data_IF_641880717442
#
_entry.id   IF_641880717442
#
_cell.length_a   1.000
_cell.length_b   1.000
_cell.length_c   1.000
_cell.angle_alpha   90.00
_cell.angle_beta   90.00
_cell.angle_gamma   90.00
#
_symmetry.space_group_name_H-M   'P 1'
#
loop_
_entity.id
_entity.type
_entity.pdbx_description
1 polymer ?
#
# COMPACT_ATOMS: atom_id res chain seq x y z
N UNK A 1 4.85 31.51 49.48
CA UNK A 1 5.96 30.47 49.12
C UNK A 1 4.57 29.37 48.85
N UNK A 2 4.54 29.15 47.73
CA UNK A 2 3.62 28.54 47.50
C UNK A 2 4.48 27.11 47.67
N UNK A 3 4.50 25.89 48.53
CA UNK A 3 5.36 24.48 48.09
C UNK A 3 4.30 23.88 47.40
N UNK A 4 4.66 23.98 45.97
CA UNK A 4 4.16 22.83 45.02
C UNK A 4 4.69 21.27 45.59
N UNK A 5 4.03 20.86 46.49
CA UNK A 5 3.61 19.20 46.73
C UNK A 5 3.33 18.48 45.55
N UNK A 6 4.52 18.26 45.22
CA UNK A 6 4.50 16.90 43.75
C UNK A 6 3.23 16.03 44.14
N UNK A 7 2.30 15.44 43.23
CA UNK A 7 1.59 14.82 44.03
C UNK A 7 2.48 13.27 43.83
N UNK A 8 2.46 12.79 44.83
CA UNK A 8 3.08 11.16 45.20
C UNK A 8 2.49 10.45 43.88
N UNK A 9 3.77 9.56 43.10
CA UNK A 9 3.74 8.66 42.27
C UNK A 9 3.10 7.20 42.38
N UNK A 10 2.66 6.08 41.58
CA UNK A 10 1.98 5.30 42.09
C UNK A 10 3.27 4.38 42.40
N UNK A 11 4.52 4.56 42.41
CA UNK A 11 5.14 3.44 42.69
C UNK A 11 5.67 4.15 44.53
N UNK A 12 5.35 5.36 44.83
CA UNK A 12 5.56 5.92 46.18
C UNK A 12 4.23 5.92 46.97
N UNK A 13 3.21 6.16 46.24
CA UNK A 13 2.36 5.73 47.12
C UNK A 13 1.93 4.03 47.61
N UNK A 14 2.63 3.09 46.47
CA UNK A 14 2.45 1.79 46.66
C UNK A 14 3.20 1.00 47.71
N UNK A 15 4.53 2.13 48.15
CA UNK A 15 5.27 1.92 48.67
C UNK A 15 5.11 2.13 50.37
N UNK A 16 4.15 3.32 50.45
CA UNK A 16 3.77 4.06 51.70
C UNK A 16 2.68 2.81 52.34
N UNK A 17 2.11 2.28 51.58
CA UNK A 17 0.94 1.72 51.70
C UNK A 17 1.56 -0.10 52.09
N UNK A 18 2.32 -0.56 51.79
CA UNK A 18 3.18 -1.26 51.77
C UNK A 18 3.72 -1.51 53.32
N UNK A 19 4.54 -0.19 53.80
CA UNK A 19 5.12 -0.06 54.86
C UNK A 19 3.73 -0.13 56.14
N UNK A 20 2.86 0.70 55.91
CA UNK A 20 1.46 1.19 56.73
C UNK A 20 1.00 -0.77 57.03
N UNK A 21 0.82 -1.03 55.72
CA UNK A 21 0.04 -2.82 56.28
C UNK A 21 1.28 -3.24 57.31
N UNK A 22 2.50 -3.48 56.91
CA UNK A 22 2.81 -3.97 57.35
C UNK A 22 3.33 -3.39 59.35
N UNK A 23 3.60 -2.48 59.13
CA UNK A 23 3.30 -1.57 60.77
C UNK A 23 2.15 -2.38 61.44
N UNK A 24 0.35 -2.49 60.66
CA UNK A 24 -0.52 -2.80 61.27
C UNK A 24 -0.58 -4.28 61.48
N UNK A 25 -0.01 -4.75 60.26
CA UNK A 25 0.87 -6.22 60.76
C UNK A 25 1.59 -6.77 62.07
N UNK A 26 2.36 -6.00 61.69
CA UNK A 26 3.50 -6.08 63.33
C UNK A 26 2.63 -5.83 64.58
N UNK A 27 2.13 -4.96 64.93
CA UNK A 27 1.13 -4.38 65.66
C UNK A 27 -0.07 -5.78 66.13
N UNK A 28 -0.55 -6.39 65.44
CA UNK A 28 -1.16 -7.07 65.34
C UNK A 28 -0.98 -8.60 66.12
N UNK A 29 0.26 -8.67 65.21
CA UNK A 29 1.17 -9.89 65.69
C UNK A 29 1.50 -9.96 67.73
N UNK A 30 1.98 -8.53 67.71
CA UNK A 30 2.40 -8.16 68.76
C UNK A 30 1.03 -8.02 69.79
N UNK A 31 0.03 -7.53 69.99
CA UNK A 31 -1.37 -7.95 70.17
C UNK A 31 -1.50 -9.39 70.86
N UNK A 32 -1.27 -9.98 69.69
CA UNK A 32 -2.08 -11.89 69.97
C UNK A 32 -0.78 -12.54 70.12
N UNK A 33 0.24 -11.76 70.55
CA UNK A 33 1.32 -12.39 71.64
C UNK A 33 1.33 -12.38 73.12
N UNK A 34 0.44 -11.37 73.84
CA UNK A 34 -0.26 -10.73 74.60
C UNK A 34 1.01 -9.47 75.19
N UNK A 35 1.73 -8.24 73.92
CA UNK A 35 2.15 -7.41 74.13
C UNK A 35 1.05 -6.69 75.13
N UNK A 36 0.94 -6.28 76.13
CA UNK A 36 0.13 -5.09 77.01
C UNK A 36 0.83 -3.97 76.79
N UNK A 37 1.80 -3.43 76.39
CA UNK A 37 2.45 -2.19 75.64
C UNK A 37 1.66 -1.27 73.87
N UNK A 38 1.20 -2.52 73.41
CA UNK A 38 0.07 -2.01 72.39
C UNK A 38 -1.21 -1.57 72.86
N UNK A 39 -1.27 0.02 71.82
CA UNK A 39 -2.76 0.16 72.40
C UNK A 39 -4.12 0.26 71.44
N UNK A 40 -4.90 -0.29 72.05
CA UNK A 40 -6.16 -0.13 70.65
C UNK A 40 -5.55 1.43 69.73
N UNK A 41 -5.77 2.29 70.19
CA UNK A 41 -5.48 3.37 69.54
C UNK A 41 -3.93 3.40 68.60
N UNK A 42 -3.24 2.95 68.95
CA UNK A 42 -1.78 2.29 67.98
C UNK A 42 -2.29 1.88 66.81
N UNK A 43 -3.20 0.54 66.89
CA UNK A 43 -3.61 0.02 66.41
C UNK A 43 -4.56 0.24 65.08
N UNK A 44 -5.52 1.14 65.75
CA UNK A 44 -6.53 2.01 65.24
C UNK A 44 -5.72 2.89 63.74
N UNK A 45 -4.58 3.59 64.25
CA UNK A 45 -3.87 4.39 63.66
C UNK A 45 -2.83 3.66 62.97
N UNK A 46 -2.71 2.90 63.07
CA UNK A 46 -1.54 1.93 61.64
C UNK A 46 -2.52 1.56 60.44
N UNK A 47 -3.67 0.83 60.88
CA UNK A 47 -4.77 0.40 60.24
C UNK A 47 -5.37 1.95 59.15
N UNK A 48 -5.56 3.07 59.97
CA UNK A 48 -6.54 4.18 59.01
C UNK A 48 -4.94 4.53 58.18
N UNK A 49 -4.15 4.48 58.99
CA UNK A 49 -2.72 5.05 57.76
C UNK A 49 -2.91 3.92 56.74
N UNK A 50 -2.69 2.57 56.69
CA UNK A 50 -2.60 1.86 55.36
C UNK A 50 -4.23 1.73 54.41
N UNK A 51 -5.20 2.20 55.13
CA UNK A 51 -6.79 2.57 54.17
C UNK A 51 -5.69 3.83 53.84
N UNK A 52 -6.06 5.15 54.29
CA UNK A 52 -5.28 6.25 53.42
C UNK A 52 -4.31 6.26 52.01
N UNK A 53 -3.36 5.22 52.51
CA UNK A 53 -2.06 4.74 51.21
C UNK A 53 -2.93 4.13 50.29
N UNK A 54 -3.42 2.80 50.71
CA UNK A 54 -4.76 2.59 49.34
C UNK A 54 -5.62 3.65 48.91
N UNK A 55 -6.14 4.51 49.51
CA UNK A 55 -6.84 5.55 48.86
C UNK A 55 -5.79 6.36 47.95
N UNK A 56 -4.52 6.81 48.28
CA UNK A 56 -3.77 7.34 47.82
C UNK A 56 -3.10 7.16 46.41
N UNK A 57 -3.16 5.39 46.25
CA UNK A 57 -2.34 4.59 45.45
C UNK A 57 -3.32 4.62 44.32
N UNK A 58 -4.89 4.65 44.72
CA UNK A 58 -6.30 4.62 44.01
C UNK A 58 -6.33 6.32 42.75
N UNK A 59 -6.26 7.22 43.91
CA UNK A 59 -5.70 8.37 43.07
C UNK A 59 -4.26 8.84 42.39
N UNK A 60 -3.83 7.98 42.59
CA UNK A 60 -2.00 8.08 41.44
C UNK A 60 -2.68 7.30 40.18
N UNK A 61 -3.44 6.05 40.46
CA UNK A 61 -3.80 5.31 39.16
C UNK A 61 -4.53 6.09 38.40
N UNK A 62 -5.37 6.95 39.12
CA UNK A 62 -6.48 7.60 38.48
C UNK A 62 -5.86 8.52 37.46
N UNK A 63 -5.32 9.88 38.48
CA UNK A 63 -4.37 10.51 37.40
C UNK A 63 -3.50 10.14 36.29
N UNK A 64 -2.79 8.95 36.74
CA UNK A 64 -2.08 8.32 35.83
C UNK A 64 -3.08 8.08 34.18
N UNK A 65 -3.96 7.40 34.87
CA UNK A 65 -5.09 6.54 33.82
C UNK A 65 -5.61 7.90 32.86
N UNK A 66 -5.61 9.55 33.26
CA UNK A 66 -5.92 10.20 32.82
C UNK A 66 -5.48 11.07 32.08
N UNK A 67 -3.63 11.08 32.79
CA UNK A 67 -2.46 11.96 31.67
C UNK A 67 -2.23 11.13 30.72
N UNK A 68 -2.37 9.73 31.01
CA UNK A 68 -2.30 8.69 29.48
C UNK A 68 -3.38 9.06 28.63
N UNK A 69 -4.77 9.05 29.04
CA UNK A 69 -5.85 9.16 27.94
C UNK A 69 -5.43 11.06 27.36
N UNK A 70 -5.40 11.76 28.19
CA UNK A 70 -4.85 12.99 27.62
C UNK A 70 -3.61 12.99 26.48
N UNK A 71 -2.69 12.54 27.01
CA UNK A 71 -1.76 11.80 26.45
C UNK A 71 -1.99 11.29 24.79
N UNK A 72 -2.84 10.23 24.68
CA UNK A 72 -3.67 9.53 23.58
C UNK A 72 -4.41 10.49 22.95
N UNK A 73 -4.96 11.12 23.58
CA UNK A 73 -5.91 12.37 22.82
C UNK A 73 -4.73 13.30 21.91
N UNK A 74 -4.10 13.79 22.51
CA UNK A 74 -2.89 14.58 21.95
C UNK A 74 -2.01 14.11 21.19
N UNK A 75 -1.41 13.19 20.94
CA UNK A 75 -0.96 12.22 19.91
C UNK A 75 -1.93 12.11 18.17
N UNK A 76 -3.51 11.43 19.44
CA UNK A 76 -4.43 11.37 17.83
C UNK A 76 -4.90 12.90 17.29
N UNK A 77 -4.88 13.62 17.93
CA UNK A 77 -4.97 15.26 17.41
C UNK A 77 -3.87 15.92 16.88
N UNK A 78 -2.71 15.55 16.77
CA UNK A 78 -1.88 16.57 16.34
C UNK A 78 -1.55 15.07 14.99
N UNK A 79 -2.14 14.05 14.60
CA UNK A 79 -1.66 12.89 13.56
C UNK A 79 -2.61 13.16 12.66
N UNK A 80 -3.83 13.45 13.99
CA UNK A 80 -5.25 13.81 12.70
C UNK A 80 -5.06 15.31 11.85
N UNK A 81 -4.14 16.35 12.44
CA UNK A 81 -3.82 17.58 11.66
C UNK A 81 -2.54 17.41 10.63
N UNK A 82 -1.63 16.67 10.80
CA UNK A 82 -0.69 15.88 10.10
C UNK A 82 -0.88 15.39 8.98
N UNK A 83 -2.41 14.45 9.06
CA UNK A 83 -2.89 13.65 7.81
C UNK A 83 -3.90 14.74 7.23
N UNK A 84 -4.52 15.64 7.67
CA UNK A 84 -5.01 16.93 7.08
C UNK A 84 -4.37 17.80 6.25
N UNK A 85 -3.53 18.29 7.07
CA UNK A 85 -2.47 19.01 6.04
C UNK A 85 -2.01 17.89 5.06
N UNK A 86 -1.45 17.31 5.13
CA UNK A 86 -1.19 16.07 3.72
C UNK A 86 -2.23 16.44 2.77
N UNK A 87 -3.37 15.65 2.76
CA UNK A 87 -4.87 15.67 1.99
C UNK A 87 -4.67 17.02 1.75
N UNK A 88 -4.65 18.33 2.34
CA UNK A 88 -4.36 19.28 1.65
C UNK A 88 -3.77 20.10 0.78
N UNK A 89 -2.53 19.76 1.16
CA UNK A 89 -1.31 19.80 -0.01
C UNK A 89 -1.05 18.79 -0.70
N UNK A 90 -1.68 18.04 -0.48
CA UNK A 90 -1.44 16.55 -1.81
C UNK A 90 -2.01 17.04 -3.39
N UNK A 91 -1.26 17.14 -4.08
CA UNK A 91 -1.46 17.77 -5.54
C UNK A 91 -2.29 16.40 -6.97
N UNK A 92 -3.15 16.31 -6.32
CA UNK A 92 -3.92 15.24 -6.57
C UNK A 92 -4.50 16.01 -8.24
N UNK A 93 -4.31 16.59 -8.70
CA UNK A 93 -4.33 17.76 -9.72
C UNK A 93 -3.20 17.65 -10.97
N UNK A 94 -2.14 17.54 -10.18
CA UNK A 94 -0.62 17.36 -10.93
C UNK A 94 -0.98 15.46 -11.01
N UNK A 95 -0.84 14.63 -9.78
CA UNK A 95 -0.93 13.19 -10.61
C UNK A 95 -2.15 13.08 -11.65
N UNK A 96 -3.38 13.37 -11.33
CA UNK A 96 -4.84 13.45 -12.51
C UNK A 96 -4.13 13.83 -13.96
N UNK A 97 -3.62 15.13 -13.94
CA UNK A 97 -2.60 15.57 -15.22
C UNK A 97 -1.89 14.55 -15.43
N UNK A 98 -1.08 13.89 -14.65
CA UNK A 98 0.49 12.87 -15.24
C UNK A 98 -0.96 11.86 -15.70
N UNK A 99 -1.91 10.86 -15.30
CA UNK A 99 -2.35 10.17 -15.47
C UNK A 99 -2.62 10.23 -16.65
N UNK A 100 -3.51 11.07 -17.12
CA UNK A 100 -4.52 11.73 -18.46
C UNK A 100 -2.84 11.44 -19.28
N UNK A 101 -2.09 12.22 -19.15
CA UNK A 101 -1.09 12.88 -20.03
C UNK A 101 -0.64 10.85 -20.47
N UNK A 102 -0.19 10.07 -19.58
CA UNK A 102 0.27 8.70 -19.40
C UNK A 102 -0.83 7.38 -20.15
N UNK A 103 -1.97 8.09 -20.13
CA UNK A 103 -3.07 7.75 -20.79
C UNK A 103 -3.42 7.36 -22.53
N UNK A 104 -3.35 9.00 -22.63
CA UNK A 104 -3.06 9.58 -24.46
C UNK A 104 -1.89 8.91 -24.86
N UNK A 105 -0.75 9.12 -24.09
CA UNK A 105 0.87 8.55 -25.17
C UNK A 105 0.28 6.71 -25.21
N UNK A 106 -0.03 6.14 -23.99
CA UNK A 106 -0.24 4.63 -24.31
C UNK A 106 -1.81 4.29 -25.41
N UNK A 107 -2.40 5.19 -25.33
CA UNK A 107 -3.43 5.24 -26.56
C UNK A 107 -2.93 5.62 -27.35
N UNK A 108 -2.12 6.51 -28.21
CA UNK A 108 -1.07 6.54 -29.23
C UNK A 108 -0.32 5.17 -29.71
N UNK A 109 0.34 4.96 -28.84
CA UNK A 109 1.31 4.32 -28.93
C UNK A 109 0.57 2.60 -29.24
N UNK A 110 -0.57 2.28 -28.37
CA UNK A 110 -1.51 1.14 -28.91
C UNK A 110 -1.86 1.32 -30.45
N UNK A 111 -2.45 1.97 -30.32
CA UNK A 111 -3.15 2.26 -32.06
C UNK A 111 -2.35 2.58 -32.97
N UNK A 112 -0.88 3.09 -32.92
CA UNK A 112 0.25 3.68 -33.82
C UNK A 112 0.28 1.60 -34.20
N UNK A 113 0.80 0.56 -33.09
CA UNK A 113 1.33 -0.57 -32.97
C UNK A 113 0.67 -1.69 -33.42
N UNK A 114 -0.88 -1.03 -33.56
CA UNK A 114 -2.02 -2.07 -34.01
C UNK A 114 -2.32 -2.08 -35.83
N UNK A 115 -1.94 -0.56 -35.74
CA UNK A 115 -1.95 -0.25 -37.19
C UNK A 115 -1.10 -0.88 -38.00
N UNK A 116 0.31 -0.87 -37.52
CA UNK A 116 1.48 -1.36 -38.20
C UNK A 116 0.91 -3.31 -38.06
N UNK A 117 1.12 -3.75 -37.07
CA UNK A 117 0.89 -5.23 -37.26
C UNK A 117 -0.79 -5.30 -38.27
N UNK A 118 -1.50 -4.48 -38.32
CA UNK A 118 -2.45 -5.30 -39.12
C UNK A 118 -1.88 -4.77 -40.67
N UNK A 119 -0.98 -4.20 -41.29
CA UNK A 119 -0.41 -3.61 -42.12
C UNK A 119 0.54 -5.09 -42.41
N UNK A 120 0.93 -5.72 -41.51
CA UNK A 120 2.18 -6.92 -41.70
C UNK A 120 1.53 -8.07 -41.62
N UNK A 121 0.12 -7.89 -41.42
CA UNK A 121 -1.25 -9.25 -41.20
C UNK A 121 -1.41 -9.41 -42.47
N UNK A 122 -1.98 -8.16 -42.95
CA UNK A 122 -2.18 -8.32 -44.54
C UNK A 122 -1.46 -8.11 -45.64
N UNK A 123 -0.09 -7.98 -45.11
CA UNK A 123 1.31 -8.40 -46.41
C UNK A 123 1.53 -9.90 -45.86
N UNK A 124 1.33 -10.88 -44.86
CA UNK A 124 1.16 -11.91 -44.84
C UNK A 124 0.12 -12.88 -45.49
N UNK A 125 -1.22 -12.09 -45.13
CA UNK A 125 -2.15 -12.61 -45.73
C UNK A 125 -2.14 -12.49 -47.70
N UNK A 126 -1.44 -11.53 -48.21
CA UNK A 126 -1.15 -11.80 -49.82
C UNK A 126 -0.28 -12.47 -49.86
N UNK A 127 0.51 -13.28 -49.29
CA UNK A 127 1.99 -14.18 -49.67
C UNK A 127 1.24 -15.45 -49.44
N UNK A 128 0.04 -15.85 -48.39
CA UNK A 128 -0.87 -17.04 -48.04
C UNK A 128 -0.90 -17.54 -49.19
N UNK A 129 -1.95 -17.10 -49.94
CA UNK A 129 -3.05 -17.36 -50.94
C UNK A 129 -1.50 -18.29 -52.34
N UNK A 130 -0.52 -17.44 -52.13
CA UNK A 130 0.75 -18.06 -52.96
C UNK A 130 1.34 -19.66 -52.97
N UNK A 131 1.15 -19.57 -51.15
CA UNK A 131 2.03 -20.32 -50.59
C UNK A 131 0.57 -21.85 -50.65
N UNK A 132 -0.33 -21.99 -50.98
CA UNK A 132 -0.99 -22.75 -50.97
C UNK A 132 -1.34 -23.13 -52.63
N UNK A 133 -1.10 -21.75 -53.53
CA UNK A 133 -1.11 -22.60 -54.97
C UNK A 133 0.23 -23.18 -55.24
N UNK A 134 1.39 -23.24 -54.26
CA UNK A 134 2.40 -24.04 -54.37
C UNK A 134 2.39 -25.03 -54.14
N UNK A 135 1.62 -25.18 -52.83
CA UNK A 135 1.49 -26.54 -52.30
C UNK A 135 0.17 -27.75 -53.07
N UNK A 136 -0.58 -27.33 -53.33
CA UNK A 136 -1.73 -27.58 -54.49
C UNK A 136 -1.05 -28.00 -55.58
N UNK A 137 0.17 -27.60 -55.93
CA UNK A 137 1.43 -27.68 -57.39
C UNK A 137 2.37 -28.52 -56.53
N UNK A 138 2.36 -29.34 -55.76
CA UNK A 138 3.30 -30.13 -55.16
C UNK A 138 4.30 -29.71 -54.73
N UNK A 139 4.52 -28.49 -54.50
CA UNK A 139 5.83 -27.77 -54.39
C UNK A 139 6.25 -27.43 -52.79
N UNK A 140 7.15 -27.55 -52.27
CA UNK A 140 7.20 -27.23 -50.33
C UNK A 140 7.08 -25.51 -50.61
N UNK A 141 6.28 -25.15 -49.98
CA UNK A 141 5.97 -23.30 -50.19
C UNK A 141 7.11 -22.60 -49.57
N UNK A 142 7.33 -23.21 -48.36
CA UNK A 142 8.61 -21.96 -47.99
C UNK A 142 9.98 -22.08 -49.00
N UNK A 143 10.29 -23.20 -49.35
CA UNK A 143 11.32 -23.18 -49.69
C UNK A 143 11.11 -22.64 -51.45
N UNK A 144 10.50 -22.55 -52.16
CA UNK A 144 10.19 -21.91 -53.82
C UNK A 144 9.31 -20.37 -53.40
N UNK A 145 9.10 -19.95 -52.34
CA UNK A 145 8.54 -18.46 -52.25
C UNK A 145 9.35 -17.87 -51.67
N UNK A 146 10.46 -18.30 -51.23
CA UNK A 146 11.74 -17.87 -50.91
C UNK A 146 12.60 -17.97 -51.85
N UNK A 147 13.07 -19.09 -52.69
CA UNK A 147 14.09 -18.96 -53.81
C UNK A 147 13.83 -18.05 -55.45
N UNK A 148 12.47 -18.44 -55.35
CA UNK A 148 11.63 -17.73 -56.80
C UNK A 148 11.04 -16.26 -56.58
N UNK A 149 11.08 -16.06 -55.49
CA UNK A 149 10.01 -14.64 -55.45
C UNK A 149 10.74 -13.71 -53.99
N UNK A 150 11.86 -14.53 -53.36
CA UNK A 150 12.57 -13.98 -52.55
C UNK A 150 11.50 -13.22 -51.19
N UNK A 151 10.62 -14.19 -50.48
CA UNK A 151 9.49 -13.48 -49.69
C UNK A 151 9.47 -14.81 -48.96
N UNK A 152 9.23 -14.81 -47.26
CA UNK A 152 8.39 -15.52 -46.88
C UNK A 152 7.33 -14.96 -45.95
N UNK A 153 5.86 -15.67 -45.32
CA UNK A 153 5.44 -15.04 -44.26
C UNK A 153 5.33 -16.07 -43.33
N UNK A 154 5.04 -15.54 -41.77
CA UNK A 154 4.23 -16.23 -41.08
C UNK A 154 3.26 -15.91 -40.84
N UNK A 155 2.33 -16.08 -39.74
CA UNK A 155 1.44 -15.91 -39.16
C UNK A 155 1.34 -13.91 -38.94
N UNK A 156 2.39 -13.45 -38.42
CA UNK A 156 2.29 -12.28 -38.11
C UNK A 156 3.55 -11.49 -38.67
N UNK A 157 4.55 -12.54 -39.31
CA UNK A 157 5.50 -11.23 -40.43
C UNK A 157 6.09 -11.91 -41.50
N UNK A 158 6.61 -10.88 -41.77
CA UNK A 158 7.28 -10.94 -43.49
C UNK A 158 8.32 -10.87 -43.57
N UNK A 159 9.07 -11.92 -44.41
CA UNK A 159 10.49 -12.03 -44.76
C UNK A 159 11.00 -11.44 -45.77
N UNK A 160 11.80 -10.72 -46.78
CA UNK A 160 12.41 -10.63 -48.05
C UNK A 160 13.63 -10.95 -47.80
N UNK A 161 14.13 -11.78 -48.61
CA UNK A 161 15.62 -12.10 -49.00
C UNK A 161 16.39 -11.89 -50.28
N UNK A 162 16.67 -10.71 -49.92
CA UNK A 162 17.73 -10.24 -50.84
C UNK A 162 18.34 -8.65 -50.76
N UNK A 163 19.76 -8.46 -50.92
CA UNK A 163 20.47 -9.12 -50.81
C UNK A 163 20.87 -9.64 -49.36
N UNK A 164 20.11 -8.93 -48.66
CA UNK A 164 20.55 -9.43 -46.58
C UNK A 164 18.92 -9.56 -46.71
N UNK A 165 18.52 -10.37 -45.95
CA UNK A 165 16.94 -10.60 -45.49
C UNK A 165 16.60 -9.46 -44.36
N UNK A 166 15.75 -9.04 -44.64
CA UNK A 166 14.62 -7.94 -44.04
C UNK A 166 13.64 -8.50 -43.75
N UNK A 167 13.45 -8.80 -42.40
CA UNK A 167 12.16 -9.31 -41.80
C UNK A 167 11.07 -8.04 -40.66
N UNK A 168 9.95 -8.20 -40.95
CA UNK A 168 9.32 -7.63 -39.69
C UNK A 168 8.20 -8.36 -39.31
N UNK A 169 8.35 -8.83 -38.15
CA UNK A 169 6.90 -8.96 -36.76
C UNK A 169 6.05 -8.24 -36.52
N UNK A 170 5.11 -8.40 -36.39
CA UNK A 170 4.05 -7.60 -36.25
C UNK A 170 3.41 -7.70 -34.48
N UNK A 171 3.89 -6.77 -33.88
CA UNK A 171 3.84 -6.38 -32.17
C UNK A 171 2.59 -6.36 -32.10
N UNK A 172 1.98 -6.85 -31.31
CA UNK A 172 0.48 -6.40 -30.33
C UNK A 172 0.66 -5.02 -30.03
N UNK A 173 -0.46 -4.41 -29.89
CA UNK A 173 -0.51 -2.60 -29.10
C UNK A 173 -0.52 -3.55 -27.62
N UNK A 174 -0.87 -4.56 -27.42
CA UNK A 174 -0.80 -5.10 -25.58
C UNK A 174 0.24 -5.27 -25.01
N UNK A 175 1.03 -5.64 -26.39
CA UNK A 175 2.82 -6.01 -26.06
C UNK A 175 3.77 -4.87 -25.57
N UNK A 176 3.36 -3.69 -26.82
CA UNK A 176 4.07 -2.58 -26.76
C UNK A 176 3.66 -1.77 -25.35
N UNK A 177 2.74 -1.43 -24.89
CA UNK A 177 2.28 -1.17 -23.88
C UNK A 177 2.86 -1.62 -22.43
N UNK A 178 2.75 -3.01 -22.68
CA UNK A 178 3.23 -4.19 -21.52
C UNK A 178 5.09 -3.87 -21.74
N UNK A 179 5.30 -3.78 -22.62
CA UNK A 179 6.88 -3.18 -22.62
C UNK A 179 7.30 -2.09 -21.85
N UNK A 180 6.00 -0.73 -22.26
CA UNK A 180 6.56 0.64 -21.72
C UNK A 180 6.47 0.63 -20.16
N UNK A 181 5.28 -0.16 -20.00
CA UNK A 181 5.55 -0.21 -18.19
C UNK A 181 6.30 -0.97 -17.58
N UNK A 182 6.71 -2.04 -18.57
CA UNK A 182 8.29 -2.70 -17.87
C UNK A 182 9.07 -1.94 -17.51
N UNK A 183 9.63 -1.21 -18.75
CA UNK A 183 10.48 -0.21 -19.13
C UNK A 183 10.29 0.81 -18.16
N UNK A 184 9.40 1.41 -17.35
CA UNK A 184 9.15 2.47 -17.00
C UNK A 184 9.39 1.88 -15.03
N UNK A 185 9.35 0.95 -15.04
CA UNK A 185 9.52 0.36 -13.52
C UNK A 185 11.08 -0.04 -13.64
N UNK A 186 11.61 0.59 -13.01
CA UNK A 186 13.50 0.20 -12.89
C UNK A 186 14.04 -1.54 -11.83
N UNK A 187 12.53 -1.12 -10.50
CA UNK A 187 12.81 -2.66 -9.54
C UNK A 187 11.85 -3.95 -10.16
N UNK A 188 12.63 -5.36 -10.25
CA UNK A 188 12.30 -6.20 -10.51
C UNK A 188 10.94 -7.01 -9.18
N UNK A 189 11.14 -6.00 -8.26
CA UNK A 189 10.27 -6.53 -7.67
C UNK A 189 8.94 -6.14 -7.89
N UNK A 190 9.40 -4.84 -7.76
CA UNK A 190 8.01 -3.77 -8.58
C UNK A 190 7.17 -4.15 -9.77
N UNK A 191 7.93 -4.58 -10.59
CA UNK A 191 7.75 -5.33 -12.02
C UNK A 191 6.71 -6.20 -11.94
N UNK A 192 7.11 -7.19 -10.74
CA UNK A 192 6.15 -8.41 -10.14
C UNK A 192 4.92 -7.83 -9.49
N UNK A 193 4.41 -7.24 -8.70
CA UNK A 193 3.86 -6.65 -8.00
C UNK A 193 2.89 -5.89 -9.07
N UNK A 194 2.97 -5.53 -10.79
CA UNK A 194 2.88 -4.47 -11.54
C UNK A 194 1.79 -6.01 -12.46
N UNK A 195 2.74 -6.38 -12.45
CA UNK A 195 2.42 -7.96 -13.52
C UNK A 195 0.92 -8.56 -12.85
N UNK A 196 1.16 -8.85 -11.28
CA UNK A 196 0.27 -8.91 -10.11
C UNK A 196 -0.88 -8.41 -10.69
N UNK A 197 -0.99 -7.32 -10.51
CA UNK A 197 -1.87 -5.54 -10.84
C UNK A 197 -2.86 -6.04 -11.99
N UNK A 198 -1.86 -5.91 -13.01
CA UNK A 198 -2.59 -6.20 -14.73
C UNK A 198 -3.38 -7.36 -14.35
N UNK A 199 -3.67 -8.54 -13.53
CA UNK A 199 -4.78 -9.12 -13.70
C UNK A 199 -5.95 -9.09 -13.03
N UNK A 200 -5.72 -7.86 -12.54
CA UNK A 200 -7.22 -7.02 -11.86
C UNK A 200 -7.57 -5.96 -12.44
N UNK A 201 -7.16 -5.50 -13.89
CA UNK A 201 -7.38 -4.15 -14.24
C UNK A 201 -8.55 -3.39 -13.92
N UNK A 202 -9.73 -3.90 -14.15
CA UNK A 202 -11.04 -3.49 -13.48
C UNK A 202 -11.37 -2.57 -12.69
N UNK A 203 -10.76 -3.57 -11.56
CA UNK A 203 -11.21 -3.31 -10.10
C UNK A 203 -9.94 -2.44 -9.82
N UNK A 204 -8.73 -2.50 -10.37
CA UNK A 204 -7.61 -1.73 -9.69
C UNK A 204 -7.95 -0.19 -10.33
N UNK A 205 -8.45 0.15 -11.27
CA UNK A 205 -9.10 1.60 -11.71
C UNK A 205 -10.20 2.09 -11.31
N UNK A 206 -11.26 1.28 -10.39
CA UNK A 206 -12.25 2.07 -9.58
C UNK A 206 -11.34 2.22 -8.55
N UNK A 207 -10.28 1.77 -7.52
CA UNK A 207 -10.02 1.56 -6.97
C UNK A 207 -8.53 3.20 -6.75
N UNK A 208 -8.22 3.80 -7.80
CA UNK A 208 -7.26 3.83 -8.17
C UNK A 208 -7.56 5.61 -8.14
N UNK A 209 -9.19 5.78 -8.95
CA UNK A 209 -10.25 6.76 -9.20
C UNK A 209 -10.59 7.33 -7.63
N UNK A 210 -10.96 6.41 -6.63
CA UNK A 210 -11.23 6.25 -5.47
C UNK A 210 -9.99 7.22 -4.47
N UNK A 211 -8.73 6.83 -4.68
CA UNK A 211 -7.55 7.08 -4.63
C UNK A 211 -7.64 8.56 -4.61
N UNK A 212 -7.57 9.06 -5.95
CA UNK A 212 -7.26 10.02 -7.03
C UNK A 212 -8.21 10.81 -7.20
N UNK A 213 -8.96 11.77 -6.66
CA UNK A 213 -10.82 11.75 -6.86
C UNK A 213 -10.63 12.92 -7.87
N UNK A 214 -9.57 13.72 -7.88
CA UNK A 214 -9.13 14.64 -9.51
C UNK A 214 -9.63 13.65 -10.81
N UNK A 215 -9.14 12.70 -10.56
CA UNK A 215 -9.55 11.65 -11.52
C UNK A 215 -10.76 11.13 -12.00
N UNK A 216 -11.96 11.35 -11.18
CA UNK A 216 -13.21 11.29 -11.72
C UNK A 216 -13.92 12.26 -12.43
N UNK A 217 -13.44 13.42 -12.64
CA UNK A 217 -13.40 14.32 -13.21
C UNK A 217 -13.34 14.33 -14.94
N UNK A 218 -12.29 14.01 -15.09
CA UNK A 218 -11.50 13.18 -16.35
C UNK A 218 -12.34 12.72 -16.94
N UNK A 219 -12.30 11.01 -16.45
CA UNK A 219 -12.97 9.78 -16.72
C UNK A 219 -14.37 9.77 -17.06
N UNK A 220 -15.32 10.95 -16.23
CA UNK A 220 -16.56 10.91 -16.59
C UNK A 220 -16.68 12.06 -17.81
N UNK A 221 -15.92 12.66 -18.13
CA UNK A 221 -16.35 13.76 -19.34
C UNK A 221 -15.54 12.80 -20.27
N UNK A 222 -14.62 11.98 -20.44
CA UNK A 222 -14.28 11.08 -21.83
C UNK A 222 -15.22 10.27 -21.80
N UNK A 223 -16.56 9.51 -21.32
CA UNK A 223 -17.48 8.89 -21.85
C UNK A 223 -16.81 7.50 -21.36
N UNK A 224 -15.40 7.19 -21.01
CA UNK A 224 -14.76 5.91 -20.71
C UNK A 224 -15.16 4.85 -19.88
N UNK A 225 -15.87 5.57 -18.99
CA UNK A 225 -16.78 4.62 -17.97
C UNK A 225 -17.90 3.72 -18.42
N UNK A 226 -18.00 2.30 -19.45
CA UNK A 226 -18.66 1.57 -19.30
C UNK A 226 -18.28 0.14 -19.12
#
# INVERSE_FOLDING_TARGET
>A
MSETTTAPTVAQATAEALAAEQEAAELRAAVENGDDSVTPAALAEAEQKGIFARLRIKAAKKRAAEQAEADRHKRAKATAADIRALIEQDDTDDIAAKVTAAVDALTALYSTTEARRLRVLEMAGRVQPIAAELERAGFHPITELRERYAVAAGHDSVTIYTPHPVGTVGVTGALAVAAVVGMAVRDAREQAKITDQMGYLSSRVETFIAQVPALRAVFNENGTAK
#
